data_IF_525693611430
#
_entry.id   IF_525693611430
#
_cell.length_a   1.000
_cell.length_b   1.000
_cell.length_c   1.000
_cell.angle_alpha   90.00
_cell.angle_beta   90.00
_cell.angle_gamma   90.00
#
_symmetry.space_group_name_H-M   'P 1'
#
loop_
_entity.id
_entity.type
_entity.pdbx_description
1 polymer ?
#
# COMPACT_ATOMS: atom_id res chain seq x y z
N UNK A 1 -34.31 51.40 -42.01
CA UNK A 1 -33.15 51.32 -42.38
C UNK A 1 -32.44 50.51 -40.99
N UNK A 2 -32.09 48.59 -41.92
CA UNK A 2 -30.83 48.22 -41.25
C UNK A 2 -29.22 48.82 -40.76
N UNK A 3 -29.24 48.00 -39.90
CA UNK A 3 -28.41 46.81 -39.79
C UNK A 3 -28.36 46.38 -38.83
N UNK A 4 -28.58 45.06 -38.11
CA UNK A 4 -28.04 43.83 -37.37
C UNK A 4 -26.98 43.84 -37.82
N UNK A 5 -25.82 43.57 -36.39
CA UNK A 5 -24.60 43.49 -36.15
C UNK A 5 -24.59 41.40 -35.89
N UNK A 6 -24.77 40.77 -36.84
CA UNK A 6 -24.07 39.38 -36.05
C UNK A 6 -23.02 39.03 -35.26
N UNK A 7 -23.26 37.98 -34.35
CA UNK A 7 -22.13 38.17 -33.02
C UNK A 7 -21.77 36.86 -33.66
N UNK A 8 -20.74 36.62 -34.56
CA UNK A 8 -20.12 35.72 -35.29
C UNK A 8 -19.14 34.55 -34.19
N UNK A 9 -19.71 33.30 -33.60
CA UNK A 9 -19.04 32.16 -32.53
C UNK A 9 -18.05 31.64 -33.11
N UNK A 10 -16.62 32.24 -32.79
CA UNK A 10 -15.48 31.22 -33.23
C UNK A 10 -15.45 29.58 -32.37
N UNK A 11 -15.19 28.85 -33.37
CA UNK A 11 -15.28 28.09 -32.86
C UNK A 11 -13.76 27.33 -31.54
N UNK A 12 -14.64 27.17 -30.98
CA UNK A 12 -13.34 27.05 -29.65
C UNK A 12 -12.02 25.27 -29.83
N UNK A 13 -11.50 25.39 -30.64
CA UNK A 13 -10.71 24.13 -30.94
C UNK A 13 -10.65 23.25 -29.95
N UNK A 14 -10.89 22.39 -29.73
CA UNK A 14 -10.77 21.63 -28.69
C UNK A 14 -8.79 20.72 -29.11
N UNK A 15 -7.74 21.56 -28.29
CA UNK A 15 -7.12 20.88 -28.48
C UNK A 15 -6.69 19.68 -27.45
N UNK A 16 -6.33 18.36 -28.09
CA UNK A 16 -6.22 17.05 -27.58
C UNK A 16 -5.33 17.30 -26.84
N UNK A 17 -4.98 17.55 -25.54
CA UNK A 17 -3.75 16.78 -24.80
C UNK A 17 -4.17 15.38 -24.63
N UNK A 18 -2.96 14.46 -26.03
CA UNK A 18 -2.57 12.78 -25.96
C UNK A 18 -1.36 13.39 -25.36
N UNK A 19 -1.05 13.03 -24.16
CA UNK A 19 0.35 12.81 -23.29
C UNK A 19 -0.08 11.45 -22.90
N UNK A 20 -0.40 10.56 -23.44
CA UNK A 20 0.08 9.07 -23.16
C UNK A 20 1.80 8.62 -23.21
N UNK A 21 2.56 8.83 -22.10
CA UNK A 21 3.94 8.23 -21.68
C UNK A 21 3.56 6.51 -22.35
N UNK A 22 3.41 6.21 -23.29
CA UNK A 22 3.76 4.70 -23.64
C UNK A 22 5.05 4.34 -23.44
N UNK A 23 5.63 4.07 -22.06
CA UNK A 23 6.72 3.58 -21.96
C UNK A 23 6.26 2.23 -22.89
N UNK A 24 7.44 2.28 -23.82
CA UNK A 24 7.76 1.65 -24.91
C UNK A 24 8.56 0.48 -24.34
N UNK A 25 8.28 -0.85 -23.78
CA UNK A 25 8.79 -1.92 -22.79
C UNK A 25 9.42 -2.64 -24.17
N UNK A 26 10.66 -2.37 -24.61
CA UNK A 26 11.91 -3.38 -25.25
C UNK A 26 11.06 -4.86 -24.33
N UNK A 27 10.95 -5.93 -25.74
CA UNK A 27 10.58 -7.19 -25.02
C UNK A 27 12.48 -7.18 -25.26
N UNK A 28 12.70 -8.11 -24.17
CA UNK A 28 14.35 -8.46 -24.04
C UNK A 28 14.05 -9.76 -25.13
N UNK A 29 15.33 -10.11 -26.04
CA UNK A 29 15.70 -11.25 -26.90
C UNK A 29 15.39 -12.64 -25.98
N UNK A 30 15.48 -13.73 -26.34
CA UNK A 30 15.27 -14.82 -25.96
C UNK A 30 16.73 -15.28 -25.26
N UNK A 31 17.60 -14.51 -25.34
CA UNK A 31 18.99 -14.82 -24.74
C UNK A 31 19.48 -14.21 -23.82
N UNK A 32 18.64 -13.44 -22.68
CA UNK A 32 19.04 -12.66 -21.69
C UNK A 32 19.42 -13.74 -21.12
N UNK A 33 20.76 -13.08 -20.70
CA UNK A 33 21.16 -13.72 -19.49
C UNK A 33 20.89 -13.97 -18.12
N UNK A 34 21.06 -15.07 -17.15
CA UNK A 34 19.86 -14.78 -16.09
C UNK A 34 20.98 -14.11 -15.16
N UNK A 35 20.04 -13.49 -14.04
CA UNK A 35 19.62 -12.42 -13.24
C UNK A 35 19.10 -12.49 -11.90
N UNK A 36 19.14 -11.69 -10.81
CA UNK A 36 18.45 -11.71 -9.79
C UNK A 36 17.78 -10.50 -10.06
N UNK A 37 16.69 -10.11 -8.56
CA UNK A 37 15.63 -9.27 -8.73
C UNK A 37 15.64 -8.86 -7.43
N UNK A 38 15.41 -7.24 -6.94
CA UNK A 38 15.79 -6.96 -5.63
C UNK A 38 14.10 -6.33 -4.83
N UNK A 39 13.72 -6.55 -4.10
CA UNK A 39 12.54 -5.85 -3.86
C UNK A 39 12.87 -5.25 -2.13
N UNK A 40 13.01 -3.77 -2.46
CA UNK A 40 13.25 -2.90 -1.30
C UNK A 40 11.95 -2.81 -0.27
N UNK A 41 12.19 -2.96 0.81
CA UNK A 41 11.43 -2.24 1.92
C UNK A 41 11.71 -0.21 1.66
N UNK A 42 10.96 0.68 2.72
CA UNK A 42 11.66 1.91 2.60
C UNK A 42 12.35 2.46 3.71
N UNK A 43 11.29 2.36 4.97
CA UNK A 43 11.50 2.78 5.89
C UNK A 43 12.31 1.98 6.70
N UNK A 44 13.60 2.57 7.05
CA UNK A 44 14.83 1.65 7.84
C UNK A 44 15.31 0.81 6.94
N UNK A 45 15.15 0.79 5.83
CA UNK A 45 16.07 0.22 4.47
C UNK A 45 16.75 0.99 3.77
N UNK A 46 15.96 2.18 2.90
CA UNK A 46 16.22 3.11 1.87
C UNK A 46 16.05 4.64 2.51
N UNK A 47 15.43 5.13 3.66
CA UNK A 47 15.08 6.08 3.93
C UNK A 47 14.70 5.66 5.93
N UNK A 48 15.30 6.78 6.65
CA UNK A 48 14.55 6.79 7.90
C UNK A 48 13.96 8.28 7.73
N UNK A 49 12.55 8.31 8.23
CA UNK A 49 11.67 9.42 7.70
C UNK A 49 11.77 10.09 6.48
N UNK A 50 12.38 11.25 6.39
CA UNK A 50 12.72 12.43 5.49
C UNK A 50 14.49 11.85 5.08
N UNK A 51 15.37 11.01 5.59
CA UNK A 51 16.56 10.96 5.44
C UNK A 51 16.46 9.68 4.93
N UNK A 52 18.11 10.17 3.73
CA UNK A 52 17.88 8.67 2.93
C UNK A 52 19.28 8.28 3.92
N UNK A 53 19.06 6.55 4.17
CA UNK A 53 20.24 5.97 4.35
C UNK A 53 21.41 6.01 3.64
N UNK A 54 22.91 5.92 4.12
CA UNK A 54 23.91 6.19 3.67
C UNK A 54 23.71 4.94 2.74
N UNK A 55 24.35 5.36 1.55
CA UNK A 55 24.40 4.23 -0.14
C UNK A 55 23.07 3.49 -0.91
N UNK A 56 22.36 4.22 -0.02
CA UNK A 56 20.70 3.91 -0.69
C UNK A 56 20.12 4.31 -2.12
N UNK A 57 20.89 5.74 -2.78
CA UNK A 57 20.86 5.80 -3.40
C UNK A 57 22.04 5.34 -4.63
N UNK A 58 23.41 5.06 -4.54
CA UNK A 58 24.37 4.47 -4.96
C UNK A 58 24.09 2.63 -5.54
N UNK A 59 23.40 2.59 -4.26
CA UNK A 59 23.03 0.97 -4.85
C UNK A 59 21.55 0.48 -5.91
N UNK A 60 20.36 1.84 -5.54
CA UNK A 60 19.96 2.12 -7.07
C UNK A 60 20.11 2.74 -8.08
N UNK A 61 21.28 3.42 -8.62
CA UNK A 61 22.00 3.69 -9.65
C UNK A 61 22.72 1.99 -9.84
N UNK A 62 23.42 1.38 -9.17
CA UNK A 62 24.04 0.37 -9.64
C UNK A 62 23.24 -0.56 -10.12
N UNK A 63 22.44 -1.02 -9.59
CA UNK A 63 21.02 -1.92 -9.93
C UNK A 63 20.80 -1.07 -11.67
N UNK A 64 20.41 -0.44 -11.64
CA UNK A 64 20.01 0.42 -13.26
C UNK A 64 21.25 0.04 -14.05
N UNK A 65 22.50 0.40 -13.79
CA UNK A 65 23.58 0.32 -14.55
C UNK A 65 23.66 -0.88 -15.38
N UNK A 66 23.16 -2.07 -14.22
CA UNK A 66 23.44 -3.57 -14.46
C UNK A 66 22.47 -4.23 -15.20
N UNK A 67 21.27 -3.28 -15.57
CA UNK A 67 19.99 -3.96 -15.79
C UNK A 67 19.25 -5.06 -14.43
N UNK A 68 19.49 -4.73 -13.88
CA UNK A 68 19.21 -5.96 -12.55
C UNK A 68 17.48 -5.21 -11.86
N UNK A 69 16.44 -5.74 -12.37
CA UNK A 69 15.26 -5.48 -11.74
C UNK A 69 14.96 -5.48 -10.15
N UNK A 70 14.30 -4.15 -10.21
CA UNK A 70 13.85 -4.16 -8.76
C UNK A 70 12.33 -3.41 -8.42
N UNK A 71 11.80 -3.77 -7.17
CA UNK A 71 10.51 -2.52 -6.89
C UNK A 71 10.86 -2.88 -5.22
N UNK A 72 9.86 -1.93 -4.88
CA UNK A 72 9.16 -1.15 -3.96
C UNK A 72 8.32 -1.96 -3.29
N UNK A 73 8.53 -2.24 -2.13
CA UNK A 73 7.19 -2.87 -1.40
C UNK A 73 7.72 -2.72 0.33
N UNK A 74 6.57 -1.61 0.60
CA UNK A 74 6.14 -0.79 1.78
C UNK A 74 4.82 -1.18 1.89
N UNK A 75 4.69 -1.53 3.62
CA UNK A 75 3.28 -1.27 4.22
C UNK A 75 2.99 0.28 4.67
N UNK A 76 4.16 1.00 4.91
CA UNK A 76 3.35 2.47 4.33
C UNK A 76 2.45 2.84 3.08
N UNK A 77 1.49 3.73 3.61
CA UNK A 77 0.87 4.33 2.63
C UNK A 77 -0.29 5.28 2.75
N UNK A 78 -1.71 5.22 2.25
CA UNK A 78 -2.45 5.88 2.91
C UNK A 78 -2.80 6.94 1.76
N UNK A 79 -1.94 6.82 0.68
CA UNK A 79 -2.21 7.62 -0.84
C UNK A 79 -1.73 6.84 -2.04
N UNK A 80 -1.76 7.63 -3.53
CA UNK A 80 -1.59 6.83 -4.27
C UNK A 80 0.03 6.46 -4.28
N UNK A 81 0.12 5.07 -5.31
CA UNK A 81 1.49 4.54 -5.65
C UNK A 81 2.21 5.75 -5.86
N UNK A 82 1.93 7.12 -7.17
CA UNK A 82 2.92 7.77 -7.66
C UNK A 82 3.41 8.74 -6.64
N UNK A 83 2.53 8.94 -5.91
CA UNK A 83 2.92 10.05 -4.85
C UNK A 83 4.28 9.49 -3.86
N UNK A 84 3.94 8.15 -3.32
CA UNK A 84 4.49 7.27 -2.99
C UNK A 84 6.25 7.29 -3.67
N UNK A 85 6.31 6.77 -4.96
CA UNK A 85 7.26 6.90 -5.75
C UNK A 85 7.88 8.56 -5.98
N UNK A 86 6.81 9.43 -6.29
CA UNK A 86 7.40 10.86 -6.19
C UNK A 86 8.18 11.31 -5.55
N UNK A 87 7.81 10.83 -3.83
CA UNK A 87 8.82 11.30 -2.38
C UNK A 87 10.21 10.36 -2.80
N UNK A 88 9.77 9.58 -3.08
CA UNK A 88 11.26 8.71 -2.52
C UNK A 88 12.24 9.20 -3.53
N UNK A 89 11.81 9.47 -4.72
CA UNK A 89 12.94 9.97 -5.89
C UNK A 89 13.21 11.55 -5.57
N UNK A 90 12.36 12.27 -4.86
CA UNK A 90 13.07 13.70 -4.43
C UNK A 90 13.90 13.44 -3.34
N UNK A 91 13.76 12.86 -2.56
CA UNK A 91 14.25 12.63 -1.53
C UNK A 91 15.68 11.61 -2.09
N UNK A 92 16.01 10.69 -2.30
CA UNK A 92 16.82 10.12 -3.26
C UNK A 92 17.74 10.60 -4.34
N UNK A 93 16.93 11.44 -5.11
CA UNK A 93 17.79 12.22 -6.52
C UNK A 93 17.92 11.04 -7.22
N UNK A 94 16.84 9.93 -7.23
CA UNK A 94 16.58 8.81 -8.50
C UNK A 94 15.27 8.46 -8.86
N UNK A 95 15.06 8.56 -9.68
CA UNK A 95 13.67 8.49 -10.41
C UNK A 95 12.77 7.26 -10.70
N UNK A 96 11.80 6.89 -9.61
CA UNK A 96 11.31 5.93 -9.24
C UNK A 96 9.89 5.48 -10.29
N UNK A 97 9.87 4.79 -10.84
CA UNK A 97 8.27 4.40 -11.74
C UNK A 97 7.60 4.28 -10.68
N UNK A 98 6.20 4.50 -11.03
CA UNK A 98 5.24 4.08 -10.05
C UNK A 98 4.43 2.61 -10.31
N UNK A 99 5.14 2.07 -11.86
CA UNK A 99 5.03 0.78 -11.47
C UNK A 99 5.33 -0.27 -11.21
N UNK A 100 6.43 0.21 -10.68
CA UNK A 100 7.34 -1.03 -9.75
C UNK A 100 7.51 -0.18 -8.10
N UNK A 101 6.18 0.04 -8.02
CA UNK A 101 5.95 1.06 -6.27
C UNK A 101 4.99 -0.11 -5.41
N UNK A 102 4.68 -0.89 -5.03
CA UNK A 102 3.90 -1.34 -4.07
C UNK A 102 3.99 -0.83 -2.75
N UNK A 103 2.43 -0.40 -2.18
CA UNK A 103 1.94 0.00 -1.05
C UNK A 103 1.40 -1.59 -0.75
N UNK A 104 1.05 -1.23 0.69
CA UNK A 104 0.35 -2.23 1.45
C UNK A 104 -0.82 -2.08 1.13
N UNK A 105 -1.96 -1.33 0.49
CA UNK A 105 -2.91 -1.08 -0.28
C UNK A 105 -2.95 -1.72 -2.19
N UNK A 106 -1.91 -2.04 -2.44
CA UNK A 106 -1.58 -1.42 -4.42
C UNK A 106 -2.44 -2.86 -4.52
N UNK A 107 -2.45 -4.42 -3.78
CA UNK A 107 -2.50 -5.86 -4.86
C UNK A 107 -4.51 -5.68 -3.96
N UNK A 108 -5.14 -4.98 -2.83
CA UNK A 108 -6.34 -4.76 -3.05
C UNK A 108 -7.36 -4.36 -4.62
N UNK A 109 -6.30 -3.87 -5.31
CA UNK A 109 -6.98 -3.13 -6.51
C UNK A 109 -7.40 -4.85 -7.12
N UNK A 110 -7.27 -5.75 -6.95
CA UNK A 110 -7.83 -6.96 -7.10
C UNK A 110 -9.16 -7.23 -7.00
N UNK A 111 -9.60 -6.58 -5.61
CA UNK A 111 -10.59 -6.87 -5.26
C UNK A 111 -12.05 -5.97 -6.13
N UNK A 112 -11.45 -5.13 -6.99
CA UNK A 112 -12.37 -4.20 -7.67
C UNK A 112 -13.10 -4.83 -8.78
N UNK A 113 -12.66 -6.63 -8.83
CA UNK A 113 -12.86 -7.56 -9.88
C UNK A 113 -14.27 -8.12 -9.10
N UNK A 114 -14.26 -7.68 -8.06
CA UNK A 114 -15.55 -8.14 -6.62
C UNK A 114 -16.59 -7.19 -6.43
N UNK A 115 -16.04 -6.24 -6.04
CA UNK A 115 -16.61 -5.18 -5.47
C UNK A 115 -16.30 -3.90 -6.74
N UNK A 116 -16.31 -3.35 -7.48
CA UNK A 116 -16.23 -2.62 -8.10
C UNK A 116 -17.60 -1.45 -8.02
N UNK A 117 -18.84 -2.23 -8.35
CA UNK A 117 -19.92 -1.56 -8.12
C UNK A 117 -20.92 -1.68 -7.11
N UNK A 118 -20.27 -2.15 -5.80
CA UNK A 118 -20.98 -2.25 -4.46
C UNK A 118 -20.41 -0.86 -3.97
N UNK A 119 -21.41 -0.11 -2.99
CA UNK A 119 -20.81 0.56 -2.03
C UNK A 119 -20.00 -0.29 -0.92
N UNK A 120 -18.89 0.74 -0.86
CA UNK A 120 -17.38 0.34 -0.19
C UNK A 120 -17.80 1.54 0.88
N UNK A 121 -17.12 1.21 2.37
CA UNK A 121 -16.37 2.48 3.11
C UNK A 121 -14.88 2.34 2.56
N UNK A 122 -14.38 3.53 3.08
CA UNK A 122 -12.83 3.46 2.62
C UNK A 122 -12.49 4.45 4.39
N UNK A 123 -11.14 4.00 4.64
CA UNK A 123 -10.95 4.06 6.03
C UNK A 123 -9.31 4.11 6.13
N UNK A 124 -8.63 5.07 6.35
CA UNK A 124 -7.36 6.22 6.39
C UNK A 124 -7.13 7.25 7.16
N UNK A 125 -6.26 7.76 6.86
CA UNK A 125 -5.88 9.10 7.19
C UNK A 125 -6.40 10.63 6.65
N UNK A 126 -6.17 10.80 5.31
CA UNK A 126 -7.15 11.01 4.52
C UNK A 126 -8.37 11.17 3.53
N UNK A 127 -8.90 11.73 3.77
CA UNK A 127 -10.48 11.32 2.86
C UNK A 127 -10.21 11.53 1.08
N UNK A 128 -9.30 12.50 1.26
CA UNK A 128 -9.35 12.44 -0.20
C UNK A 128 -8.19 11.50 -1.23
N UNK A 129 -6.96 11.70 -0.17
CA UNK A 129 -6.08 10.24 -0.62
C UNK A 129 -6.94 9.11 -1.36
N UNK A 130 -7.77 8.48 0.13
CA UNK A 130 -8.48 7.19 0.01
C UNK A 130 -9.21 7.02 -0.97
N UNK A 131 -10.22 7.69 -1.15
CA UNK A 131 -10.92 8.28 -2.39
C UNK A 131 -9.97 8.04 -3.45
N UNK A 132 -9.12 8.54 -4.05
CA UNK A 132 -8.07 8.76 -4.88
C UNK A 132 -7.47 7.40 -5.40
N UNK A 133 -6.73 6.68 -4.12
CA UNK A 133 -6.94 5.44 -4.11
C UNK A 133 -7.72 4.30 -5.07
N UNK A 134 -8.80 4.42 -4.31
CA UNK A 134 -10.27 3.55 -4.35
C UNK A 134 -10.44 3.89 -5.70
N UNK A 135 -10.31 5.54 -6.19
CA UNK A 135 -11.10 5.42 -7.81
C UNK A 135 -10.09 5.31 -9.17
N UNK A 136 -8.86 4.72 -8.33
CA UNK A 136 -7.55 4.43 -9.13
C UNK A 136 -7.47 3.64 -9.36
N UNK A 137 -8.41 2.35 -8.55
CA UNK A 137 -8.14 0.71 -8.69
C UNK A 137 -8.80 0.32 -8.91
N UNK A 138 -10.59 1.05 -9.49
CA UNK A 138 -11.66 1.39 -10.23
C UNK A 138 -12.88 0.51 -9.09
N UNK A 139 -12.98 1.21 -7.94
CA UNK A 139 -14.09 0.94 -7.51
C UNK A 139 -14.89 2.56 -7.30
N UNK A 140 -16.54 2.21 -8.17
CA UNK A 140 -17.05 3.22 -8.59
C UNK A 140 -17.81 3.93 -7.07
N UNK A 141 -18.22 2.90 -6.28
CA UNK A 141 -19.05 3.49 -5.14
C UNK A 141 -18.34 4.01 -3.87
N UNK A 142 -17.45 4.21 -3.90
CA UNK A 142 -16.54 4.76 -2.38
C UNK A 142 -17.10 6.38 -1.56
N UNK A 143 -17.23 5.81 -0.47
CA UNK A 143 -17.09 6.49 1.12
C UNK A 143 -16.52 6.45 1.91
N UNK A 144 -15.86 7.85 1.94
CA UNK A 144 -15.14 7.79 3.25
C UNK A 144 -15.97 7.61 4.86
N UNK A 145 -15.57 7.18 5.82
CA UNK A 145 -15.82 7.82 7.05
C UNK A 145 -15.91 9.05 7.51
N UNK A 146 -15.24 9.59 6.76
CA UNK A 146 -15.67 11.18 7.12
C UNK A 146 -16.72 12.21 6.40
N UNK A 147 -17.16 11.11 4.50
CA UNK A 147 -18.37 11.64 4.45
C UNK A 147 -19.15 11.26 5.25
N UNK A 148 -19.15 9.36 5.29
CA UNK A 148 -20.62 9.36 6.45
C UNK A 148 -20.81 9.88 7.89
N UNK A 149 -19.66 10.35 8.26
CA UNK A 149 -19.98 11.13 9.69
C UNK A 149 -20.68 12.41 9.62
N UNK A 150 -19.91 13.18 8.66
CA UNK A 150 -20.51 14.66 8.13
C UNK A 150 -22.17 13.83 8.03
N UNK A 151 -22.30 13.18 6.99
CA UNK A 151 -24.29 12.82 6.86
C UNK A 151 -25.14 12.57 8.13
N UNK A 152 -24.63 11.59 9.06
CA UNK A 152 -24.75 11.38 9.83
C UNK A 152 -23.95 11.71 11.24
N UNK A 153 -23.75 13.24 12.13
CA UNK A 153 -23.23 13.39 12.97
C UNK A 153 -23.30 13.16 14.50
N UNK A 154 -24.52 12.42 14.32
CA UNK A 154 -24.50 11.33 15.58
C UNK A 154 -24.28 9.96 15.58
N UNK A 155 -23.44 9.59 14.75
CA UNK A 155 -22.45 8.58 14.89
C UNK A 155 -21.35 8.56 15.32
N UNK A 156 -21.32 9.91 15.85
CA UNK A 156 -19.82 10.33 16.73
C UNK A 156 -20.11 11.92 16.83
N UNK A 157 -20.52 11.74 18.07
CA UNK A 157 -20.95 13.70 18.51
C UNK A 157 -19.72 14.12 18.99
N UNK A 158 -19.22 13.56 19.30
CA UNK A 158 -18.31 14.26 20.01
C UNK A 158 -16.60 14.73 18.88
N UNK A 159 -16.62 14.75 17.74
CA UNK A 159 -15.93 15.40 16.67
C UNK A 159 -17.16 16.01 16.14
N UNK A 160 -17.20 17.22 15.50
CA UNK A 160 -17.80 18.46 14.70
C UNK A 160 -17.50 18.04 13.54
N UNK A 161 -18.63 18.02 12.56
CA UNK A 161 -18.47 17.69 11.09
C UNK A 161 -18.33 19.05 10.56
N UNK A 162 -18.05 19.13 9.07
CA UNK A 162 -17.94 20.54 8.83
C UNK A 162 -18.43 20.06 7.25
N UNK A 163 -19.69 20.89 7.31
CA UNK A 163 -20.10 21.33 6.51
C UNK A 163 -20.69 19.89 5.41
N UNK A 164 -21.56 20.22 4.23
CA UNK A 164 -22.62 19.38 3.48
C UNK A 164 -21.37 18.93 2.74
N UNK A 165 -21.02 17.58 2.70
CA UNK A 165 -20.32 17.12 1.86
C UNK A 165 -21.26 16.27 0.78
N UNK A 166 -20.79 16.42 -1.05
CA UNK A 166 -21.79 15.87 -1.40
C UNK A 166 -21.71 13.93 -1.49
N UNK A 167 -22.32 13.52 -1.28
CA UNK A 167 -22.71 12.05 -1.04
C UNK A 167 -23.89 11.38 -1.67
N UNK A 168 -24.13 12.08 -2.41
CA UNK A 168 -25.80 11.34 -3.46
C UNK A 168 -26.56 11.09 -2.85
N UNK A 169 -26.83 10.62 -1.24
CA UNK A 169 -27.44 9.71 -0.55
C UNK A 169 -27.44 8.18 -0.99
N UNK A 170 -25.96 7.99 -1.29
CA UNK A 170 -26.45 6.18 -1.64
C UNK A 170 -26.61 5.30 -0.50
N UNK A 171 -25.93 5.78 0.86
CA UNK A 171 -26.00 4.61 2.06
C UNK A 171 -27.32 4.52 2.30
N UNK A 172 -28.55 5.57 1.79
CA UNK A 172 -30.00 5.85 2.09
C UNK A 172 -30.36 4.40 1.39
N UNK A 173 -29.60 4.14 0.31
CA UNK A 173 -30.53 3.27 -0.62
C UNK A 173 -29.83 1.81 -0.84
N UNK A 174 -28.61 2.20 -0.77
CA UNK A 174 -27.84 0.64 -1.03
C UNK A 174 -27.06 0.43 0.36
N UNK A 175 -26.52 -1.08 -0.27
CA UNK A 175 -26.00 -1.60 0.78
C UNK A 175 -24.28 -1.66 0.88
N UNK A 176 -23.48 -2.01 2.02
CA UNK A 176 -22.29 -1.86 1.92
C UNK A 176 -21.74 -2.87 1.47
N UNK A 177 -21.15 -3.57 0.74
CA UNK A 177 -20.66 -4.57 -0.04
C UNK A 177 -19.15 -4.91 0.84
N UNK A 178 -18.47 -4.12 1.23
CA UNK A 178 -16.93 -4.11 1.76
C UNK A 178 -17.05 -2.93 2.80
N UNK A 179 -15.80 -3.13 3.65
CA UNK A 179 -14.97 -2.38 4.54
C UNK A 179 -13.59 -2.36 3.78
N UNK A 180 -12.90 -1.28 3.75
CA UNK A 180 -11.34 -1.07 3.46
C UNK A 180 -10.47 -0.49 4.10
N UNK A 181 -9.75 -0.69 4.94
CA UNK A 181 -8.89 -0.11 6.00
C UNK A 181 -7.44 0.00 5.46
N UNK A 182 -7.22 1.26 4.29
CA UNK A 182 -6.20 0.84 3.48
C UNK A 182 -4.64 1.45 4.47
N UNK A 183 -4.98 2.28 5.78
CA UNK A 183 -4.07 2.50 6.66
C UNK A 183 -4.43 2.99 8.01
N UNK A 184 -4.03 2.91 9.23
CA UNK A 184 -4.47 3.55 10.19
C UNK A 184 -4.95 5.10 10.12
N UNK A 185 -6.00 5.15 10.88
CA UNK A 185 -6.11 6.79 10.73
C UNK A 185 -6.50 7.30 11.41
N UNK A 186 -6.55 8.72 11.73
CA UNK A 186 -6.20 9.81 12.49
C UNK A 186 -7.14 10.16 14.23
N UNK A 187 -8.48 9.67 13.83
CA UNK A 187 -9.25 9.57 14.93
C UNK A 187 -10.08 8.29 15.19
N UNK A 188 -9.28 7.40 15.65
CA UNK A 188 -9.37 6.19 16.21
C UNK A 188 -10.93 5.83 16.44
N UNK A 189 -11.56 6.89 17.64
CA UNK A 189 -13.27 6.55 18.52
C UNK A 189 -13.72 6.43 17.16
N UNK A 190 -13.73 7.46 16.42
CA UNK A 190 -14.66 7.60 15.24
C UNK A 190 -14.53 6.34 14.35
N UNK A 191 -13.25 6.28 13.62
CA UNK A 191 -13.18 5.23 12.95
C UNK A 191 -13.77 3.92 13.28
N UNK A 192 -13.66 3.77 14.49
CA UNK A 192 -13.42 2.52 15.21
C UNK A 192 -15.15 2.53 15.38
N UNK A 193 -15.73 3.38 15.92
CA UNK A 193 -17.59 3.40 15.73
C UNK A 193 -17.84 3.39 14.50
N UNK A 194 -17.68 3.73 13.61
CA UNK A 194 -18.25 3.75 12.39
C UNK A 194 -17.98 2.26 11.65
N UNK A 195 -16.70 2.16 12.00
CA UNK A 195 -16.72 1.19 10.83
C UNK A 195 -17.38 -0.16 11.55
N UNK A 196 -17.63 -0.11 13.02
CA UNK A 196 -18.63 -0.94 13.85
C UNK A 196 -19.49 -1.18 13.10
N UNK A 197 -20.43 0.02 13.28
CA UNK A 197 -21.70 0.07 13.02
C UNK A 197 -21.90 -0.62 11.35
N UNK A 198 -20.89 -0.42 10.42
CA UNK A 198 -21.15 -1.33 8.78
C UNK A 198 -20.92 -2.11 8.53
N UNK A 199 -19.96 -2.90 9.53
CA UNK A 199 -19.33 -4.49 9.84
C UNK A 199 -20.72 -5.05 10.33
N UNK A 200 -21.61 -4.49 11.37
CA UNK A 200 -22.35 -5.11 12.26
C UNK A 200 -24.19 -4.71 11.38
N UNK A 201 -24.00 -4.16 10.63
CA UNK A 201 -24.98 -3.86 9.36
C UNK A 201 -25.61 -4.96 9.33
N UNK A 202 -26.63 -5.29 8.92
CA UNK A 202 -27.73 -6.68 8.33
C UNK A 202 -27.83 -6.63 7.21
N UNK A 203 -27.21 -7.20 6.59
CA UNK A 203 -26.85 -7.34 5.12
C UNK A 203 -26.33 -6.01 4.68
N UNK A 204 -25.34 -5.23 4.88
CA UNK A 204 -24.79 -4.02 4.86
C UNK A 204 -25.92 -2.79 4.92
N UNK A 205 -27.26 -2.60 5.49
CA UNK A 205 -27.95 -1.28 5.76
C UNK A 205 -27.58 -1.21 7.02
N UNK A 206 -26.89 0.29 6.93
CA UNK A 206 -26.46 0.76 8.20
C UNK A 206 -27.61 0.78 9.45
N UNK A 207 -28.77 0.95 9.25
CA UNK A 207 -30.23 1.32 10.13
C UNK A 207 -30.16 0.02 10.77
N UNK A 208 -30.16 -1.29 10.40
CA UNK A 208 -30.38 -2.39 10.82
C UNK A 208 -29.60 -3.16 11.44
N UNK A 209 -29.22 -3.15 12.47
CA UNK A 209 -28.42 -3.21 13.41
C UNK A 209 -28.44 -5.64 14.38
N UNK A 210 -26.95 -5.73 13.52
CA UNK A 210 -27.07 -7.09 13.91
C UNK A 210 -25.80 -7.21 15.26
N UNK A 211 -25.98 -7.96 15.66
CA UNK A 211 -24.65 -8.58 16.69
C UNK A 211 -23.68 -9.24 16.24
N UNK A 212 -23.54 -9.33 15.08
CA UNK A 212 -22.31 -9.82 14.49
C UNK A 212 -21.97 -9.53 13.06
N UNK A 213 -20.49 -9.92 12.67
CA UNK A 213 -19.84 -9.35 11.48
C UNK A 213 -21.15 -9.89 9.51
N UNK A 214 -21.92 -8.47 8.94
CA UNK A 214 -22.10 -8.85 8.13
C UNK A 214 -21.50 -8.39 6.93
N UNK A 215 -20.49 -7.49 6.92
CA UNK A 215 -19.57 -6.95 5.80
C UNK A 215 -18.47 -7.38 5.79
N UNK A 216 -17.78 -7.64 4.97
CA UNK A 216 -16.17 -8.15 4.79
C UNK A 216 -15.56 -7.12 4.55
N UNK A 217 -14.72 -7.41 5.92
CA UNK A 217 -13.22 -6.23 5.80
C UNK A 217 -12.03 -6.61 5.46
N UNK A 218 -11.34 -5.62 4.48
CA UNK A 218 -10.16 -5.71 4.13
C UNK A 218 -9.19 -4.93 4.38
N UNK A 219 -8.29 -5.22 5.55
CA UNK A 219 -7.29 -4.31 5.62
C UNK A 219 -5.75 -4.54 5.38
N UNK A 220 -5.28 -3.59 5.10
CA UNK A 220 -4.00 -3.27 3.98
C UNK A 220 -2.56 -3.76 4.56
N UNK A 221 -2.61 -3.00 6.30
CA UNK A 221 -1.31 -2.75 6.68
C UNK A 221 -1.39 -3.72 8.81
N UNK A 222 -0.46 -4.70 8.57
CA UNK A 222 -0.59 -5.49 9.75
C UNK A 222 0.57 -5.05 10.75
N UNK A 223 1.48 -3.86 10.25
CA UNK A 223 2.29 -3.39 11.23
C UNK A 223 1.83 -3.12 12.41
N UNK A 224 2.56 -3.75 13.87
CA UNK A 224 2.21 -3.25 14.93
C UNK A 224 2.57 -1.98 15.18
N UNK A 225 3.87 -1.98 14.78
CA UNK A 225 5.07 -0.77 15.09
C UNK A 225 5.69 -0.69 13.58
N UNK A 226 6.17 0.82 13.65
CA UNK A 226 6.95 1.34 12.75
C UNK A 226 8.52 2.40 13.29
N UNK A 227 9.87 2.31 12.79
CA UNK A 227 10.41 3.25 12.85
C UNK A 227 10.68 4.57 11.71
N UNK A 228 10.09 5.60 12.53
CA UNK A 228 10.08 6.63 11.59
C UNK A 228 10.86 7.95 11.99
N UNK A 229 10.50 9.27 12.17
CA UNK A 229 11.00 10.55 12.49
C UNK A 229 11.61 10.61 14.19
N UNK A 230 10.32 10.44 15.29
CA UNK A 230 11.31 9.72 16.60
C UNK A 230 11.68 8.91 17.08
N UNK A 231 12.44 9.30 17.82
CA UNK A 231 13.48 8.30 18.34
C UNK A 231 12.85 6.96 19.20
N UNK A 232 11.74 6.52 19.20
CA UNK A 232 10.89 5.21 19.86
C UNK A 232 9.85 5.13 18.34
N UNK A 233 9.81 3.29 18.36
CA UNK A 233 8.76 3.22 17.90
C UNK A 233 7.15 3.39 17.52
N UNK A 234 6.50 4.13 16.95
CA UNK A 234 4.93 4.68 16.83
C UNK A 234 4.16 3.11 16.46
N UNK A 235 3.12 3.63 16.68
CA UNK A 235 1.86 2.57 16.38
C UNK A 235 1.60 2.81 14.94
N UNK A 236 1.32 1.63 14.41
CA UNK A 236 0.89 1.66 13.13
C UNK A 236 -0.87 1.20 12.97
N UNK A 237 -1.07 0.57 12.09
CA UNK A 237 -2.35 -0.09 11.74
C UNK A 237 -2.43 -1.43 12.14
N UNK A 238 -1.65 -2.71 12.78
CA UNK A 238 -1.74 -3.40 13.42
C UNK A 238 -1.79 -3.01 14.53
N UNK A 239 -1.77 -2.32 15.26
CA UNK A 239 -1.88 -1.31 16.15
C UNK A 239 -3.81 -1.38 16.40
N UNK A 240 -3.86 -0.42 15.60
CA UNK A 240 -6.12 0.00 15.12
C UNK A 240 -6.38 -1.29 15.04
N UNK A 241 -5.98 -2.32 14.08
CA UNK A 241 -6.81 -3.47 14.42
C UNK A 241 -6.58 -4.46 15.24
N UNK A 242 -5.83 -4.39 15.91
CA UNK A 242 -5.94 -5.14 17.60
C UNK A 242 -7.08 -4.45 18.59
N UNK A 243 -7.21 -3.00 18.42
CA UNK A 243 -7.80 -2.27 19.16
C UNK A 243 -9.34 -2.65 18.28
N UNK A 244 -9.28 -2.26 17.25
CA UNK A 244 -11.00 -3.14 16.77
C UNK A 244 -11.36 -4.16 17.22
N UNK A 245 -10.19 -5.64 16.62
CA UNK A 245 -10.10 -6.85 17.38
C UNK A 245 -11.10 -7.02 18.77
N UNK A 246 -10.50 -6.18 20.05
CA UNK A 246 -11.06 -6.43 20.94
C UNK A 246 -12.18 -5.82 21.02
N UNK A 247 -12.09 -4.59 20.60
CA UNK A 247 -13.52 -3.65 20.76
C UNK A 247 -14.79 -4.76 19.61
N UNK A 248 -14.53 -4.99 18.93
CA UNK A 248 -15.68 -5.91 18.39
C UNK A 248 -16.29 -7.34 19.09
N UNK A 249 -14.78 -8.11 19.73
CA UNK A 249 -15.05 -9.36 20.71
C UNK A 249 -15.65 -8.86 21.85
N UNK A 250 -15.36 -7.79 22.72
CA UNK A 250 -16.72 -7.25 23.55
C UNK A 250 -18.05 -7.03 23.41
N UNK A 251 -17.58 -6.33 22.34
CA UNK A 251 -18.92 -5.78 21.76
C UNK A 251 -20.59 -6.93 21.19
N UNK A 252 -19.83 -7.98 20.55
CA UNK A 252 -20.61 -8.87 20.25
C UNK A 252 -20.59 -10.23 20.55
N UNK A 253 -19.49 -10.49 21.49
CA UNK A 253 -18.85 -12.02 22.07
C UNK A 253 -18.43 -12.45 20.44
N UNK A 254 -18.34 -12.50 19.26
CA UNK A 254 -17.88 -13.10 17.84
C UNK A 254 -15.93 -12.51 17.76
N UNK A 255 -15.67 -13.16 17.35
CA UNK A 255 -13.86 -13.27 16.71
C UNK A 255 -14.21 -12.47 15.30
N UNK A 256 -13.81 -11.03 14.87
CA UNK A 256 -13.86 -10.24 14.01
C UNK A 256 -12.97 -10.77 12.52
N UNK A 257 -13.90 -11.36 11.44
CA UNK A 257 -13.27 -11.79 10.42
C UNK A 257 -12.32 -10.89 9.68
N UNK A 258 -11.19 -10.69 9.10
CA UNK A 258 -11.15 -9.88 8.10
C UNK A 258 -9.69 -10.22 7.01
N UNK A 259 -9.82 -10.22 6.07
CA UNK A 259 -8.48 -10.65 4.76
C UNK A 259 -7.34 -9.06 4.84
N UNK A 260 -6.53 -9.92 5.16
CA UNK A 260 -4.80 -9.25 5.33
C UNK A 260 -4.15 -9.39 4.03
N UNK A 261 -3.66 -8.02 4.03
CA UNK A 261 -2.95 -7.61 2.75
C UNK A 261 -1.64 -7.21 3.55
N UNK A 262 -0.34 -6.62 2.77
CA UNK A 262 0.47 -5.92 3.34
C UNK A 262 1.46 -7.06 3.58
N UNK A 263 2.96 -6.50 3.55
CA UNK A 263 3.87 -7.74 4.56
C UNK A 263 3.37 -8.14 5.87
N UNK A 264 2.98 -9.11 6.41
CA UNK A 264 4.06 -10.24 5.86
C UNK A 264 3.47 -11.24 4.45
N UNK A 265 2.10 -10.73 3.93
CA UNK A 265 1.12 -11.27 3.28
C UNK A 265 1.39 -12.49 2.08
N UNK A 266 1.09 -12.93 1.66
CA UNK A 266 1.44 -13.94 0.42
C UNK A 266 1.28 -13.13 -1.20
N UNK A 267 0.18 -12.42 -0.77
CA UNK A 267 -0.60 -11.69 -1.78
C UNK A 267 0.50 -10.38 -2.11
N UNK A 268 0.81 -9.44 -1.21
CA UNK A 268 2.20 -8.50 -1.35
C UNK A 268 3.16 -9.22 -2.23
N UNK A 269 3.89 -10.18 -1.95
CA UNK A 269 5.04 -10.61 -2.59
C UNK A 269 4.56 -11.32 -3.73
N UNK A 270 3.20 -12.15 -4.08
CA UNK A 270 3.25 -12.37 -5.27
C UNK A 270 3.12 -11.60 -6.20
N UNK A 271 2.54 -10.13 -5.79
CA UNK A 271 2.32 -9.19 -6.32
C UNK A 271 3.74 -8.52 -6.83
N UNK A 272 4.63 -8.05 -5.82
CA UNK A 272 6.50 -7.83 -6.02
C UNK A 272 6.94 -8.93 -7.13
N UNK A 273 6.62 -10.20 -7.05
CA UNK A 273 7.41 -10.95 -7.65
C UNK A 273 6.62 -10.54 -9.44
N UNK A 274 5.34 -10.59 -9.89
CA UNK A 274 5.15 -9.95 -10.94
C UNK A 274 5.48 -8.57 -11.65
N UNK A 275 6.02 -8.11 -10.76
CA UNK A 275 6.52 -6.26 -10.43
C UNK A 275 8.48 -6.44 -11.55
N UNK A 276 8.64 -7.81 -10.51
CA UNK A 276 9.79 -8.28 -10.92
C UNK A 276 10.01 -8.55 -12.42
N UNK A 277 9.18 -10.10 -12.54
CA UNK A 277 9.37 -10.60 -14.15
C UNK A 277 8.40 -9.79 -15.57
N UNK A 278 8.15 -8.30 -14.58
CA UNK A 278 7.58 -7.67 -15.58
C UNK A 278 8.76 -6.77 -16.24
N UNK A 279 9.66 -6.61 -15.53
CA UNK A 279 10.94 -6.20 -16.06
C UNK A 279 12.20 -6.71 -16.59
N UNK A 280 12.31 -8.35 -16.45
CA UNK A 280 13.02 -8.75 -17.00
C UNK A 280 12.77 -10.91 -16.70
N UNK A 281 12.92 -11.21 -18.32
CA UNK A 281 12.74 -12.37 -18.56
C UNK A 281 13.02 -13.46 -17.56
N UNK A 282 14.40 -13.60 -17.22
CA UNK A 282 14.87 -14.44 -16.88
C UNK A 282 15.75 -14.04 -15.30
N UNK A 283 14.88 -13.92 -14.39
CA UNK A 283 15.26 -13.97 -12.83
C UNK A 283 15.32 -15.24 -11.98
N UNK A 284 16.05 -15.71 -11.79
CA UNK A 284 16.59 -16.57 -11.10
C UNK A 284 16.59 -16.60 -9.36
N UNK A 285 16.47 -15.75 -9.17
CA UNK A 285 16.44 -15.06 -7.16
C UNK A 285 15.47 -14.27 -7.08
N UNK A 286 15.08 -13.87 -5.95
CA UNK A 286 14.75 -12.22 -5.69
C UNK A 286 14.99 -12.20 -4.04
N UNK A 287 16.07 -11.14 -4.01
CA UNK A 287 16.50 -10.59 -2.42
C UNK A 287 15.40 -9.46 -1.94
N UNK A 288 14.62 -9.91 -0.89
CA UNK A 288 13.39 -8.96 0.03
C UNK A 288 14.93 -8.59 0.91
N UNK A 289 15.13 -7.08 0.85
CA UNK A 289 15.69 -6.17 1.92
C UNK A 289 14.81 -5.56 2.52
N UNK A 290 15.18 -5.93 4.03
CA UNK A 290 13.73 -5.16 4.85
C UNK A 290 14.92 -5.31 6.39
N UNK A 291 14.00 -4.32 7.17
CA UNK A 291 14.25 -4.14 8.50
C UNK A 291 13.57 -4.80 9.47
N UNK A 292 12.81 -5.42 9.26
CA UNK A 292 11.60 -6.18 10.13
C UNK A 292 11.27 -7.15 10.11
N UNK A 293 11.86 -8.16 11.08
CA UNK A 293 11.68 -9.45 11.31
C UNK A 293 10.26 -10.37 10.91
N UNK A 294 9.20 -9.36 11.37
CA UNK A 294 7.84 -9.89 11.48
C UNK A 294 7.21 -9.80 10.17
N UNK A 295 7.79 -8.94 9.29
CA UNK A 295 7.10 -8.32 7.89
C UNK A 295 8.06 -8.42 6.79
N UNK A 296 8.66 -8.63 6.80
CA UNK A 296 10.05 -8.31 5.44
C UNK A 296 10.22 -10.20 5.51
N UNK A 297 11.25 -10.39 6.67
CA UNK A 297 11.86 -11.44 6.86
C UNK A 297 11.02 -12.72 6.63
N UNK A 298 9.65 -13.02 7.55
CA UNK A 298 8.61 -13.91 7.67
C UNK A 298 8.09 -13.79 6.22
N UNK A 299 8.02 -12.81 5.73
CA UNK A 299 6.96 -12.62 4.74
C UNK A 299 7.78 -13.31 3.12
N UNK A 300 9.21 -12.66 2.88
CA UNK A 300 10.02 -13.37 1.90
C UNK A 300 10.43 -15.11 2.38
N UNK A 301 10.41 -15.37 3.39
CA UNK A 301 10.71 -16.98 3.69
C UNK A 301 9.44 -17.58 3.71
N UNK A 302 7.93 -16.92 3.74
CA UNK A 302 6.89 -17.85 3.74
C UNK A 302 6.97 -18.11 2.22
N UNK A 303 7.11 -17.18 1.35
CA UNK A 303 7.07 -16.93 -0.26
C UNK A 303 8.08 -18.35 -1.03
N UNK A 304 8.87 -18.33 -0.09
CA UNK A 304 9.78 -19.32 -0.42
C UNK A 304 10.22 -19.29 -2.21
N UNK A 305 10.51 -20.64 -3.12
CA UNK A 305 11.25 -20.71 -3.72
C UNK A 305 12.50 -19.87 -4.44
N UNK A 306 11.68 -18.62 -5.11
CA UNK A 306 12.78 -18.16 -5.64
C UNK A 306 13.50 -16.59 -4.52
N UNK A 307 12.80 -16.47 -3.23
CA UNK A 307 12.82 -15.75 -2.20
C UNK A 307 14.16 -16.21 -1.59
N UNK A 308 14.83 -15.01 -0.97
CA UNK A 308 15.63 -14.81 -0.02
C UNK A 308 15.47 -13.82 0.61
N UNK A 309 15.63 -13.83 2.23
CA UNK A 309 15.77 -12.57 2.69
C UNK A 309 16.93 -11.82 3.26
N UNK A 310 17.53 -10.32 3.27
CA UNK A 310 18.26 -9.87 3.68
C UNK A 310 18.09 -8.85 4.97
N UNK A 311 18.51 -9.42 6.04
CA UNK A 311 17.69 -8.50 7.16
C UNK A 311 19.03 -7.01 7.72
N UNK A 312 18.46 -5.95 7.22
CA UNK A 312 19.27 -4.86 7.59
C UNK A 312 19.38 -4.71 8.85
N UNK A 313 20.25 -3.63 9.55
CA UNK A 313 20.25 -3.53 11.00
C UNK A 313 20.47 -2.33 11.28
N UNK A 314 19.22 -1.01 10.11
CA UNK A 314 19.14 -0.06 9.90
C UNK A 314 17.71 1.14 10.52
N UNK A 315 17.03 -0.26 10.96
CA UNK A 315 15.51 0.19 10.93
C UNK A 315 14.97 -0.64 12.10
N UNK A 316 14.06 -1.39 12.52
CA UNK A 316 13.54 -2.19 13.78
C UNK A 316 14.53 -3.21 14.36
N UNK A 317 14.76 -3.75 13.51
CA UNK A 317 15.99 -5.32 14.12
C UNK A 317 17.60 -4.36 14.75
N UNK A 318 17.17 -4.51 15.75
CA UNK A 318 18.59 -4.41 16.64
C UNK A 318 19.73 -5.15 16.79
N UNK A 319 20.76 -5.53 16.55
CA UNK A 319 21.80 -5.78 16.97
C UNK A 319 22.26 -6.91 15.90
N UNK A 320 23.95 -7.51 15.61
CA UNK A 320 24.29 -8.73 14.74
C UNK A 320 23.90 -9.96 14.26
N UNK A 321 23.14 -10.27 15.50
CA UNK A 321 22.53 -11.77 15.05
C UNK A 321 21.01 -11.75 14.77
N UNK A 322 20.79 -13.06 13.81
CA UNK A 322 19.87 -13.29 13.35
C UNK A 322 18.77 -13.00 14.23
N UNK A 323 17.44 -13.31 13.62
CA UNK A 323 16.30 -12.91 14.45
C UNK A 323 15.77 -14.41 14.74
N UNK A 324 15.28 -14.38 15.97
CA UNK A 324 15.26 -15.99 17.10
C UNK A 324 14.02 -16.65 16.01
N UNK A 325 12.95 -15.80 15.78
CA UNK A 325 11.96 -16.70 14.87
C UNK A 325 11.56 -17.17 13.77
N UNK A 326 12.56 -15.72 13.36
CA UNK A 326 12.20 -15.43 11.60
C UNK A 326 13.60 -14.81 11.02
N UNK A 327 14.30 -16.16 11.05
CA UNK A 327 15.95 -16.00 10.54
C UNK A 327 16.17 -15.45 9.07
N UNK A 328 16.18 -14.24 8.59
CA UNK A 328 16.65 -14.21 7.36
C UNK A 328 17.44 -14.80 6.84
N UNK A 329 17.38 -14.90 5.18
CA UNK A 329 19.01 -15.93 5.01
C UNK A 329 20.39 -15.27 5.19
N UNK A 330 20.65 -13.76 5.39
CA UNK A 330 21.67 -13.49 5.83
C UNK A 330 21.00 -11.70 6.60
N UNK A 331 22.27 -11.58 7.91
CA UNK A 331 22.05 -10.24 8.16
C UNK A 331 23.03 -9.44 7.77
N UNK A 332 23.04 -8.20 7.80
CA UNK A 332 23.73 -7.16 6.64
C UNK A 332 24.09 -5.91 7.62
N UNK A 333 24.65 -4.94 7.53
CA UNK A 333 24.52 -3.55 8.20
C UNK A 333 23.53 -2.84 7.79
N UNK A 334 23.80 -3.03 6.27
CA UNK A 334 23.13 -1.58 5.13
C UNK A 334 22.74 -1.78 4.49
N UNK A 335 22.13 -1.83 3.56
CA UNK A 335 21.99 -1.62 2.43
C UNK A 335 22.47 -1.68 1.07
N UNK A 336 23.89 -1.12 1.34
CA UNK A 336 25.13 -1.23 0.34
C UNK A 336 25.71 -2.97 0.56
N UNK A 337 25.79 -3.15 1.57
CA UNK A 337 26.44 -4.38 2.06
C UNK A 337 25.10 -5.73 1.84
N UNK A 338 24.01 -5.42 1.83
CA UNK A 338 23.09 -6.26 1.00
C UNK A 338 23.72 -6.39 -0.46
N UNK A 339 23.82 -4.89 -1.01
CA UNK A 339 24.17 -4.85 -2.67
C UNK A 339 25.33 -6.16 -2.61
N UNK A 340 26.34 -5.99 -1.86
CA UNK A 340 28.13 -6.41 -2.46
C UNK A 340 27.55 -7.88 -2.11
N UNK A 341 26.29 -8.58 -0.74
CA UNK A 341 25.80 -9.58 -0.82
C UNK A 341 25.25 -10.79 -1.75
N UNK A 342 24.34 -9.82 -2.37
CA UNK A 342 23.48 -10.54 -3.05
C UNK A 342 24.58 -10.96 -4.53
N UNK A 343 25.51 -9.89 -4.92
CA UNK A 343 26.38 -10.00 -6.47
C UNK A 343 27.54 -11.44 -5.68
N UNK A 344 27.70 -11.75 -4.78
CA UNK A 344 28.39 -12.79 -4.68
C UNK A 344 27.65 -13.76 -4.75
N UNK A 345 26.56 -14.06 -3.67
CA UNK A 345 25.57 -15.13 -3.42
C UNK A 345 25.18 -15.61 -4.92
N UNK A 346 24.48 -14.67 -5.80
CA UNK A 346 24.08 -14.72 -7.10
C UNK A 346 25.35 -15.44 -8.21
N UNK A 347 26.89 -14.95 -8.25
CA UNK A 347 27.46 -15.65 -8.27
C UNK A 347 27.97 -16.80 -8.47
N UNK A 348 28.03 -16.80 -6.83
CA UNK A 348 28.22 -18.51 -6.55
C UNK A 348 26.93 -19.53 -6.98
N UNK A 349 25.84 -19.35 -7.02
CA UNK A 349 24.86 -19.96 -7.43
C UNK A 349 24.80 -20.32 -8.61
N UNK A 350 25.28 -19.49 -9.95
CA UNK A 350 25.80 -19.59 -11.43
C UNK A 350 27.47 -19.80 -11.80
N UNK A 351 28.26 -20.61 -10.77
CA UNK A 351 29.02 -21.90 -10.69
C UNK A 351 28.98 -22.80 -10.75
#
# INVERSE_FOLDING_TARGET
MLPSVLRRSLPITRRSLQHAARASFSFSSPNSTSTFGVVFDVDGVLLRGKTPIPGAKEVLLDLRANDIPFAILTNGGGYPEAKKAQQISQILGVELATEFTCLSHTPMRTLANKHRDDLVLAVGKDCDEVSAIMANYGFKNVVTVGQLHNHFPTMYPDIKVQGDVPHGGRFETQQFGAVFVLIDPIYWGRELQIVMDVLCSQKGLLHQGGGKQHVPLYSACSDFQYVGEYNLPRYGAGAFRAVMEDLYFRTTGHHLEQMLFGKPEITSFAYAEKLIDAQHANVKRIYMVGDNPTTDIKGANNAGGRWKSLLTLTGMHVGPDNHGEHPAYQVVDDVTQALAFMKEDFAKANL
#
